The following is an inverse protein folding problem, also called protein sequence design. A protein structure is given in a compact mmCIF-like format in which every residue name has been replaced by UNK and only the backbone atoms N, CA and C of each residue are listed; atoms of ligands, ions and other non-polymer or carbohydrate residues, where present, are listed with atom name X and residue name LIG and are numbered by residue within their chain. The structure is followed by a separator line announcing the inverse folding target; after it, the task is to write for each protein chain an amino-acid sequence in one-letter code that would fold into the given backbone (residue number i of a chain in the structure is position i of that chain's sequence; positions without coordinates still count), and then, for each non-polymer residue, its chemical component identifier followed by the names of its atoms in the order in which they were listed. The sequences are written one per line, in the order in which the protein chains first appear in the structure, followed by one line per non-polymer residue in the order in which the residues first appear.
data_IF_046723895895
#
_entry.id   IF_046723895895
#
_cell.length_a   1.000
_cell.length_b   1.000
_cell.length_c   1.000
_cell.angle_alpha   90.00
_cell.angle_beta   90.00
_cell.angle_gamma   90.00
#
_symmetry.space_group_name_H-M   'P 1'
#
loop_
_entity.id
_entity.type
_entity.pdbx_description
1 polymer ?
#
# COMPACT_ATOMS: atom_id res chain seq x y z
N UNK A 1 -2.97 10.33 -22.61
CA UNK A 1 -3.23 9.40 -21.86
C UNK A 1 -2.88 7.97 -21.58
N UNK A 2 -2.43 7.24 -20.47
CA UNK A 2 -1.74 6.17 -20.88
C UNK A 2 -3.15 4.80 -20.59
N UNK A 3 -3.51 4.25 -21.36
CA UNK A 3 -4.85 3.42 -20.69
C UNK A 3 -4.63 2.42 -19.84
N UNK A 4 -3.52 1.68 -20.21
CA UNK A 4 -2.88 0.56 -19.03
C UNK A 4 -2.66 1.23 -17.88
N UNK A 5 -2.25 2.73 -17.31
CA UNK A 5 -2.43 2.59 -15.87
C UNK A 5 -3.79 3.32 -15.44
N UNK A 6 -5.20 3.69 -16.44
CA UNK A 6 -6.12 3.57 -16.00
C UNK A 6 -7.01 2.50 -15.62
N UNK A 7 -6.49 1.22 -16.88
CA UNK A 7 -7.17 -0.05 -16.33
C UNK A 7 -6.58 -0.80 -14.96
N UNK A 8 -5.20 -0.13 -14.60
CA UNK A 8 -4.57 -0.71 -13.57
C UNK A 8 -5.17 0.10 -12.31
N UNK A 9 -5.58 1.02 -12.12
CA UNK A 9 -6.37 2.01 -11.34
C UNK A 9 -7.72 1.39 -10.83
N UNK A 10 -8.70 1.10 -12.62
CA UNK A 10 -9.86 0.90 -12.32
C UNK A 10 -10.03 -1.26 -11.30
N UNK A 11 -8.46 -1.57 -11.92
CA UNK A 11 -8.62 -2.93 -11.55
C UNK A 11 -8.24 -3.19 -10.13
N UNK A 12 -7.40 -2.47 -9.34
CA UNK A 12 -6.93 -2.24 -8.22
C UNK A 12 -7.84 -1.81 -7.26
N UNK A 13 -8.73 -0.69 -7.37
CA UNK A 13 -10.37 -0.78 -6.76
C UNK A 13 -10.85 -1.11 -6.49
N UNK A 14 -11.81 -1.66 -7.87
CA UNK A 14 -12.85 -2.59 -8.07
C UNK A 14 -12.79 -3.75 -7.98
N UNK A 15 -11.72 -4.74 -8.58
CA UNK A 15 -11.13 -6.09 -9.29
C UNK A 15 -9.59 -6.39 -8.17
N UNK A 16 -10.13 -6.26 -7.43
CA UNK A 16 -8.68 -6.27 -6.69
C UNK A 16 -8.18 -7.94 -6.56
N UNK A 17 -9.27 -8.53 -6.32
CA UNK A 17 -9.10 -10.32 -6.33
C UNK A 17 -8.89 -11.11 -7.50
N UNK A 18 -8.87 -10.45 -8.64
CA UNK A 18 -8.63 -10.74 -9.93
C UNK A 18 -7.57 -9.75 -11.00
N UNK A 19 -6.52 -9.54 -9.91
CA UNK A 19 -5.35 -9.37 -10.50
C UNK A 19 -4.22 -10.68 -10.04
N UNK A 20 -3.83 -11.09 -11.75
CA UNK A 20 -2.91 -12.19 -12.02
C UNK A 20 -1.74 -12.38 -11.94
N UNK A 21 -0.62 -12.48 -11.40
CA UNK A 21 0.83 -12.57 -12.31
C UNK A 21 1.12 -12.44 -13.75
N UNK A 22 0.49 -12.96 -14.49
CA UNK A 22 0.04 -12.99 -15.91
C UNK A 22 -0.10 -10.91 -16.12
N UNK A 23 -1.23 -10.91 -15.29
CA UNK A 23 -1.62 -9.65 -16.31
C UNK A 23 -0.84 -8.33 -15.46
N UNK A 24 -0.12 -8.43 -14.50
CA UNK A 24 1.20 -7.32 -14.48
C UNK A 24 2.36 -8.01 -15.02
N UNK A 25 2.29 -8.79 -15.96
CA UNK A 25 3.78 -8.87 -16.54
C UNK A 25 3.00 -8.64 -17.96
N UNK A 26 1.82 -8.62 -18.56
CA UNK A 26 1.55 -7.96 -19.82
C UNK A 26 1.27 -6.16 -19.64
N UNK A 27 1.30 -5.87 -18.29
CA UNK A 27 1.14 -4.58 -18.11
C UNK A 27 2.85 -3.88 -18.10
N UNK A 28 3.80 -4.58 -17.96
CA UNK A 28 4.88 -4.43 -18.29
C UNK A 28 5.50 -4.31 -19.43
N UNK A 29 4.97 -4.69 -20.94
CA UNK A 29 4.74 -4.98 -22.09
C UNK A 29 3.86 -4.26 -22.05
N UNK A 30 3.06 -3.42 -22.11
CA UNK A 30 2.39 -2.52 -22.33
C UNK A 30 3.33 -1.22 -21.72
N UNK A 31 4.38 -0.78 -21.27
CA UNK A 31 4.54 0.19 -20.86
C UNK A 31 4.79 0.82 -19.53
N UNK A 32 4.02 -0.28 -18.74
CA UNK A 32 3.48 0.03 -17.14
C UNK A 32 4.80 -1.25 -16.24
N UNK A 33 5.64 -0.52 -16.35
CA UNK A 33 6.80 -1.34 -15.63
C UNK A 33 6.34 -1.66 -13.92
N UNK A 34 7.16 -3.12 -13.45
CA UNK A 34 6.65 -2.72 -11.83
C UNK A 34 6.88 -1.77 -10.91
N UNK A 35 7.69 -1.68 -11.02
CA UNK A 35 8.18 -0.30 -9.91
C UNK A 35 6.70 1.46 -10.53
N UNK A 36 6.14 1.21 -11.59
CA UNK A 36 5.55 2.38 -12.02
C UNK A 36 4.05 1.72 -11.63
N UNK A 37 4.01 0.32 -11.40
CA UNK A 37 2.83 -0.26 -11.24
C UNK A 37 2.38 -0.23 -9.72
N UNK A 38 3.62 -0.66 -9.15
CA UNK A 38 3.73 0.10 -7.52
C UNK A 38 3.37 1.22 -6.89
N UNK A 39 4.06 2.34 -7.59
CA UNK A 39 3.99 3.20 -7.45
C UNK A 39 2.50 3.88 -7.40
N UNK A 40 2.13 3.50 -8.04
CA UNK A 40 0.44 3.53 -8.96
C UNK A 40 -0.45 3.24 -7.55
N UNK A 41 -0.08 1.82 -7.47
CA UNK A 41 -0.51 1.00 -6.15
C UNK A 41 -1.06 1.81 -4.80
N UNK A 42 0.40 2.42 -4.42
CA UNK A 42 0.68 3.64 -3.50
C UNK A 42 -0.58 4.38 -3.46
N UNK A 43 -0.36 5.17 -4.32
CA UNK A 43 -0.91 6.78 -4.48
C UNK A 43 -2.55 6.17 -4.24
N UNK A 44 -2.91 5.26 -5.30
CA UNK A 44 -4.14 4.90 -4.84
C UNK A 44 -4.81 4.10 -4.20
N UNK A 45 -4.21 3.31 -3.48
CA UNK A 45 -4.81 3.51 -1.71
C UNK A 45 -4.82 4.31 -0.75
N UNK A 46 -4.04 5.35 -0.68
CA UNK A 46 -3.73 6.50 0.10
C UNK A 46 -4.69 7.36 -0.51
N UNK A 47 -5.24 7.29 -1.87
CA UNK A 47 -6.49 8.40 -1.98
C UNK A 47 -7.46 7.56 -1.82
N UNK A 48 -7.51 6.32 -2.00
CA UNK A 48 -8.89 5.84 -1.65
C UNK A 48 -9.16 5.82 0.03
N UNK A 49 -7.86 5.76 0.67
CA UNK A 49 -8.40 5.63 2.28
C UNK A 49 -8.73 7.12 2.82
N UNK A 50 -7.87 7.94 1.70
CA UNK A 50 -8.48 9.59 2.37
C UNK A 50 -9.72 9.53 1.97
N UNK A 51 -10.31 9.13 1.14
CA UNK A 51 -12.04 9.46 0.73
C UNK A 51 -12.40 8.76 1.11
N UNK A 52 -12.35 7.61 1.69
CA UNK A 52 -13.36 6.73 2.20
C UNK A 52 -13.33 7.52 3.72
N UNK A 53 -12.61 7.56 4.36
CA UNK A 53 -12.52 8.05 5.47
C UNK A 53 -13.58 9.71 5.49
N UNK A 54 -13.07 10.25 4.32
CA UNK A 54 -14.23 11.79 4.33
C UNK A 54 -15.54 11.47 4.11
N UNK A 55 -16.23 10.32 3.14
CA UNK A 55 -17.05 9.39 2.85
C UNK A 55 -17.85 8.92 4.24
N UNK A 56 -17.17 8.35 5.20
CA UNK A 56 -17.75 8.00 6.61
C UNK A 56 -18.35 8.93 7.70
N UNK A 57 -17.73 10.18 7.16
CA UNK A 57 -17.80 11.41 8.14
C UNK A 57 -19.00 12.35 7.12
N UNK A 58 -19.50 12.26 6.09
CA UNK A 58 -20.06 13.06 5.80
C UNK A 58 -19.63 14.59 4.98
N UNK A 59 -18.16 14.04 4.72
CA UNK A 59 -17.30 15.38 4.79
C UNK A 59 -17.24 15.16 3.04
N UNK A 60 -16.95 16.70 2.48
CA UNK A 60 -16.54 16.74 1.10
C UNK A 60 -15.33 15.78 1.03
N UNK A 61 -14.92 15.60 -0.36
CA UNK A 61 -13.91 14.77 -1.08
C UNK A 61 -12.49 16.20 -0.93
N UNK A 62 -11.57 14.93 -0.74
CA UNK A 62 -10.22 16.28 -0.88
C UNK A 62 -9.70 16.52 -2.51
N UNK A 63 -9.79 17.76 -2.59
CA UNK A 63 -9.89 17.75 -4.10
C UNK A 63 -7.44 17.52 -3.99
N UNK A 64 -7.45 16.76 -5.10
CA UNK A 64 -6.21 16.33 -5.10
C UNK A 64 -4.72 17.42 -5.62
N UNK A 65 -3.85 17.25 -4.62
CA UNK A 65 -2.64 18.62 -4.95
C UNK A 65 -2.81 19.29 -6.62
N UNK A 66 -2.34 20.30 -6.39
CA UNK A 66 -1.87 20.65 -7.90
C UNK A 66 -0.46 20.00 -8.06
N UNK A 67 -0.19 19.60 -9.23
CA UNK A 67 1.05 19.07 -9.90
C UNK A 67 2.29 19.45 -9.71
N UNK A 68 2.48 19.11 -8.95
CA UNK A 68 4.55 19.67 -8.62
C UNK A 68 5.17 19.53 -9.99
N UNK A 69 6.27 20.54 -10.18
CA UNK A 69 6.91 20.41 -11.23
C UNK A 69 8.38 19.52 -10.04
N UNK A 70 9.24 18.74 -10.96
CA UNK A 70 10.26 17.71 -9.97
C UNK A 70 10.98 16.87 -11.27
N UNK A 71 11.47 16.34 -10.80
CA UNK A 71 12.76 15.48 -11.64
C UNK A 71 12.17 13.70 -10.85
N UNK A 72 11.79 12.94 -11.46
CA UNK A 72 11.12 11.53 -11.04
C UNK A 72 12.92 11.04 -10.84
N UNK A 73 12.95 10.62 -9.73
CA UNK A 73 14.06 9.57 -9.02
C UNK A 73 14.40 8.45 -9.72
N UNK A 74 13.22 7.84 -10.30
CA UNK A 74 13.71 6.65 -10.80
C UNK A 74 14.66 5.62 -9.92
N UNK A 75 14.73 5.97 -8.55
CA UNK A 75 14.94 5.36 -7.56
C UNK A 75 14.80 3.71 -7.68
N UNK A 76 15.73 2.80 -7.73
CA UNK A 76 15.28 1.09 -7.70
C UNK A 76 16.02 0.72 -6.69
N UNK A 77 15.70 -0.04 -5.75
CA UNK A 77 16.51 -0.59 -4.59
C UNK A 77 17.39 -1.69 -5.44
N UNK A 78 18.34 -1.98 -4.91
CA UNK A 78 19.43 -2.86 -5.21
C UNK A 78 18.80 -4.67 -5.46
N UNK A 79 18.42 -4.95 -4.19
CA UNK A 79 18.14 -6.50 -3.41
C UNK A 79 16.77 -6.46 -3.21
N UNK A 80 16.35 -6.60 -4.79
CA UNK A 80 15.01 -6.85 -5.07
C UNK A 80 14.94 -8.56 -5.35
N UNK A 81 13.99 -9.25 -5.27
CA UNK A 81 13.53 -10.43 -5.44
C UNK A 81 11.91 -11.02 -6.13
N UNK A 82 11.92 -11.60 -7.61
CA UNK A 82 11.04 -12.05 -7.56
C UNK A 82 10.45 -13.60 -6.80
N UNK A 83 9.45 -13.23 -5.50
CA UNK A 83 9.04 -14.47 -4.46
C UNK A 83 7.52 -14.93 -4.53
N UNK A 84 6.81 -14.47 -3.51
CA UNK A 84 5.59 -14.60 -3.38
C UNK A 84 4.84 -13.57 -3.58
N UNK A 85 5.13 -12.33 -4.06
CA UNK A 85 4.16 -11.55 -4.72
C UNK A 85 4.10 -11.55 -6.14
N UNK A 86 3.18 -10.42 -6.63
CA UNK A 86 3.46 -10.99 -8.24
C UNK A 86 4.29 -9.46 -8.93
N UNK A 87 4.84 -8.57 -8.23
CA UNK A 87 5.91 -7.84 -8.34
C UNK A 87 7.29 -8.04 -7.51
N UNK A 88 8.85 -7.62 -8.41
CA UNK A 88 9.79 -7.63 -7.12
C UNK A 88 9.48 -7.06 -5.68
N UNK A 89 10.10 -7.80 -4.95
CA UNK A 89 9.97 -7.30 -3.45
C UNK A 89 11.35 -6.91 -3.00
N UNK A 90 11.42 -6.25 -2.08
CA UNK A 90 13.12 -6.36 -0.95
C UNK A 90 12.67 -7.80 0.17
N UNK A 91 13.26 -8.69 -0.01
CA UNK A 91 13.45 -9.61 0.92
C UNK A 91 13.07 -9.39 2.59
N UNK A 92 12.73 -10.12 3.40
CA UNK A 92 12.57 -9.63 4.84
C UNK A 92 13.77 -9.24 5.48
N UNK A 93 14.89 -9.81 4.96
CA UNK A 93 16.69 -9.53 5.37
C UNK A 93 16.97 -8.43 4.49
N UNK A 94 16.39 -7.95 3.67
CA UNK A 94 17.13 -7.26 2.27
C UNK A 94 17.28 -5.90 2.41
N UNK A 95 16.40 -5.41 3.78
CA UNK A 95 16.00 -4.05 4.15
C UNK A 95 17.49 -3.55 4.77
N UNK A 96 18.56 -3.05 3.69
CA UNK A 96 19.87 -2.46 4.48
C UNK A 96 20.12 -0.87 3.73
N UNK A 97 20.94 0.01 3.71
CA UNK A 97 21.51 0.65 3.08
C UNK A 97 20.63 1.76 3.33
N UNK A 98 20.19 2.04 2.26
CA UNK A 98 18.53 3.39 2.02
C UNK A 98 17.47 2.82 2.65
N UNK A 99 17.38 1.84 2.86
CA UNK A 99 16.21 1.04 2.78
C UNK A 99 15.52 0.69 4.44
N UNK A 100 17.09 1.01 5.14
CA UNK A 100 17.40 0.45 6.53
C UNK A 100 15.92 0.70 7.56
N UNK A 101 15.28 1.91 7.28
CA UNK A 101 14.55 1.79 8.26
C UNK A 101 12.47 2.16 7.41
N UNK A 102 13.17 0.76 6.07
CA UNK A 102 11.31 0.38 5.48
C UNK A 102 10.79 -0.29 6.00
N UNK A 103 11.27 -1.10 7.14
CA UNK A 103 10.52 -1.93 8.01
C UNK A 103 10.37 -1.56 9.40
N UNK A 104 9.50 -0.72 9.83
CA UNK A 104 9.87 -0.40 11.40
C UNK A 104 9.04 -1.51 12.35
N UNK A 105 10.15 -1.46 13.49
CA UNK A 105 10.22 -2.61 14.63
C UNK A 105 10.73 -4.12 13.70
N UNK A 106 11.13 -3.69 12.52
CA UNK A 106 11.78 -5.25 12.42
C UNK A 106 10.53 -6.10 11.18
N UNK A 107 9.34 -5.50 11.16
CA UNK A 107 7.94 -6.15 10.72
C UNK A 107 7.84 -5.67 9.19
N UNK A 108 8.20 -6.82 8.46
CA UNK A 108 8.55 -7.12 7.15
C UNK A 108 7.11 -8.10 6.68
N UNK A 109 5.88 -7.73 7.10
CA UNK A 109 4.72 -9.06 6.29
C UNK A 109 4.48 -8.37 4.85
N UNK A 110 4.56 -9.78 4.21
CA UNK A 110 4.29 -9.08 2.67
C UNK A 110 3.56 -8.11 2.13
N UNK A 111 2.21 -7.54 3.23
CA UNK A 111 1.43 -6.62 2.32
C UNK A 111 2.68 -5.21 2.55
N UNK A 112 3.73 -5.11 3.42
CA UNK A 112 4.27 -3.90 3.29
C UNK A 112 5.55 -4.09 2.32
N UNK A 113 5.90 -5.49 2.35
CA UNK A 113 6.90 -5.67 1.53
C UNK A 113 6.28 -6.00 -0.32
N UNK A 114 4.88 -5.80 -0.41
CA UNK A 114 4.26 -5.65 -1.98
C UNK A 114 4.68 -4.20 -2.29
N UNK A 115 4.66 -2.70 -1.49
CA UNK A 115 5.44 -2.17 -2.12
C UNK A 115 6.88 -1.40 -1.64
N UNK A 116 7.46 -2.36 -1.32
CA UNK A 116 9.19 -2.08 -1.15
C UNK A 116 10.01 -1.89 -2.31
N UNK A 117 9.45 -2.03 -3.26
CA UNK A 117 10.62 -1.75 -5.13
C UNK A 117 10.40 -0.27 -5.08
N UNK A 118 9.37 0.26 -4.67
CA UNK A 118 9.63 1.90 -4.49
C UNK A 118 9.13 2.70 -2.68
N UNK A 119 10.30 2.53 -2.37
CA UNK A 119 10.35 2.99 -0.79
C UNK A 119 9.40 4.14 -0.35
N UNK A 120 9.30 5.28 -1.35
CA UNK A 120 8.29 6.62 -0.91
C UNK A 120 6.86 5.57 -0.91
N UNK A 121 6.61 5.01 -1.84
CA UNK A 121 4.93 4.31 -1.62
C UNK A 121 4.79 3.81 -0.08
N UNK A 122 6.06 3.27 0.34
CA UNK A 122 5.47 2.22 1.59
C UNK A 122 6.02 3.77 2.75
N UNK A 123 6.61 4.33 2.81
CA UNK A 123 6.96 5.08 3.48
C UNK A 123 5.34 6.00 3.64
N UNK A 124 4.64 6.69 2.57
CA UNK A 124 3.41 7.39 2.44
C UNK A 124 2.41 6.65 3.27
N UNK A 125 2.29 5.31 2.60
CA UNK A 125 1.25 4.39 3.35
C UNK A 125 1.47 4.25 4.59
N UNK A 126 2.98 3.90 5.25
CA UNK A 126 2.80 4.16 6.55
C UNK A 126 2.38 5.00 7.31
N UNK A 127 2.85 6.44 6.78
CA UNK A 127 2.27 7.64 7.58
C UNK A 127 0.78 7.62 7.55
N UNK A 128 0.47 7.53 6.72
CA UNK A 128 -1.52 7.85 6.47
C UNK A 128 -2.14 5.98 7.69
N UNK A 129 -1.38 5.39 7.29
CA UNK A 129 -1.98 4.13 7.94
C UNK A 129 -1.71 4.36 9.72
N UNK A 130 -0.61 5.33 10.19
CA UNK A 130 -0.16 5.55 11.44
C UNK A 130 -1.09 6.53 11.99
N UNK A 131 -2.03 7.51 11.29
CA UNK A 131 -2.68 8.47 11.21
C UNK A 131 -4.45 8.08 11.38
N UNK A 132 -4.40 7.01 10.38
CA UNK A 132 -6.10 6.71 10.01
C UNK A 132 -6.13 5.57 11.22
N UNK A 133 -5.28 4.56 11.56
CA UNK A 133 -5.65 3.28 11.98
C UNK A 133 -4.90 2.87 13.13
N UNK A 134 -3.46 2.43 12.39
CA UNK A 134 -2.53 2.15 13.56
C UNK A 134 -1.11 1.70 13.33
N UNK A 135 -0.28 2.98 14.11
CA UNK A 135 1.21 2.28 13.78
C UNK A 135 1.82 1.14 13.59
N UNK A 136 2.45 0.67 12.36
CA UNK A 136 2.85 -0.92 12.31
C UNK A 136 3.33 -1.92 13.51
N UNK A 137 4.23 -0.80 14.20
CA UNK A 137 5.07 -1.14 15.46
C UNK A 137 3.88 -1.74 16.36
N UNK A 138 2.83 -0.80 16.47
CA UNK A 138 2.10 -1.52 18.11
C UNK A 138 0.41 -2.16 17.14
N UNK A 139 1.01 -2.90 15.98
CA UNK A 139 -0.19 -3.63 15.66
C UNK A 139 0.00 -5.16 16.38
N UNK A 140 1.11 -5.78 17.15
CA UNK A 140 1.43 -6.74 18.04
C UNK A 140 0.87 -6.22 19.21
N UNK A 141 0.56 -5.06 19.62
CA UNK A 141 -0.43 -5.21 21.26
C UNK A 141 -1.70 -4.76 20.49
N UNK A 142 -2.39 -5.96 21.96
CA UNK A 142 -3.71 -6.31 21.61
C UNK A 142 -4.27 -6.06 22.68
N UNK A 143 -3.97 -5.35 23.89
CA UNK A 143 -4.66 -4.19 25.02
C UNK A 143 -4.96 -2.20 24.35
N UNK A 144 -5.88 -2.23 24.83
CA UNK A 144 -6.20 -1.09 24.61
C UNK A 144 -5.26 0.38 24.11
N UNK A 145 -5.25 1.51 23.74
CA UNK A 145 -4.64 2.14 23.38
C UNK A 145 -5.37 3.32 24.42
N UNK A 146 -5.08 4.12 25.52
CA UNK A 146 -6.25 5.39 25.62
C UNK A 146 -5.87 6.36 24.98
N UNK A 147 -5.74 6.44 23.91
CA UNK A 147 -5.76 7.32 23.01
C UNK A 147 -7.05 7.56 22.13
N UNK A 148 -7.76 5.99 22.24
CA UNK A 148 -8.43 5.49 21.00
C UNK A 148 -9.82 4.92 22.24
N UNK A 149 -10.57 5.19 21.32
CA UNK A 149 -12.33 4.99 21.74
C UNK A 149 -12.48 3.46 22.07
N UNK A 150 -12.02 2.67 21.35
CA UNK A 150 -11.95 1.39 20.87
C UNK A 150 -10.95 0.63 21.13
N UNK A 151 -11.27 -0.42 21.50
CA UNK A 151 -10.22 -1.66 22.20
C UNK A 151 -9.66 -2.31 20.76
N UNK A 152 -8.20 -3.19 20.57
CA UNK A 152 -7.83 -4.36 19.46
C UNK A 152 -9.26 -4.95 19.29
N UNK A 153 -9.86 -5.47 20.16
CA UNK A 153 -10.76 -6.80 19.75
C UNK A 153 -11.49 -6.21 18.81
N UNK A 154 -12.23 -4.81 19.01
CA UNK A 154 -13.56 -4.13 18.26
C UNK A 154 -12.33 -3.44 16.60
N UNK A 155 -11.24 -3.55 17.28
CA UNK A 155 -10.50 -2.97 15.61
C UNK A 155 -10.81 -4.43 15.05
N UNK A 156 -10.15 -5.30 15.38
CA UNK A 156 -10.17 -6.97 14.65
C UNK A 156 -11.54 -7.53 14.13
N UNK A 157 -12.49 -7.35 14.70
CA UNK A 157 -13.56 -7.27 14.46
C UNK A 157 -13.81 -6.49 13.43
N UNK A 158 -13.94 -5.51 13.39
CA UNK A 158 -14.17 -4.60 12.06
C UNK A 158 -13.13 -5.11 10.54
N UNK A 159 -11.99 -4.96 11.53
CA UNK A 159 -11.00 -5.07 10.29
C UNK A 159 -11.52 -6.90 9.58
N UNK A 160 -11.50 -7.80 10.47
CA UNK A 160 -11.95 -9.11 9.92
C UNK A 160 -13.04 -9.28 8.81
N UNK A 161 -14.57 -7.97 9.02
CA UNK A 161 -15.53 -7.83 8.28
C UNK A 161 -15.30 -7.29 7.42
N UNK A 162 -14.47 -6.02 7.05
CA UNK A 162 -14.13 -5.42 6.14
C UNK A 162 -13.13 -6.57 5.06
N UNK A 163 -11.82 -7.17 5.68
CA UNK A 163 -11.16 -8.54 4.98
C UNK A 163 -12.69 -9.40 4.34
N UNK A 164 -13.62 -9.77 5.05
CA UNK A 164 -14.00 -10.51 4.46
C UNK A 164 -15.22 -10.10 3.17
N UNK A 165 -15.45 -8.76 3.23
CA UNK A 165 -16.29 -8.22 2.11
C UNK A 165 -15.80 -8.13 0.89
N UNK A 166 -14.13 -7.75 1.16
CA UNK A 166 -13.20 -7.01 0.18
C UNK A 166 -12.47 -8.57 -0.25
N UNK A 167 -13.17 -9.67 0.19
CA UNK A 167 -12.03 -10.89 -0.46
C UNK A 167 -10.38 -10.84 0.23
N UNK A 168 -10.58 -10.37 1.27
CA UNK A 168 -8.74 -9.84 1.32
C UNK A 168 -8.29 -10.97 2.64
N UNK A 169 -8.23 -11.95 1.61
CA UNK A 169 -7.32 -13.21 2.30
C UNK A 169 -6.03 -13.70 2.04
N UNK A 170 -5.44 -13.82 3.72
CA UNK A 170 -4.21 -14.42 3.73
C UNK A 170 -3.58 -15.81 3.77
#
# INVERSE_FOLDING_TARGET
MFPTAIDAVHRVVNHAGRITRSWVEDNTTKGLSNSAYVELVGVVVCVLSIDEFHLCLDMSLEPLPPAQAGVITRYVPDVLRDDIGFVPMIPKEGAVGQERDLFPGGVSANVLRALSSVPQALHDWLALAAAQYLPVERMGNMVRDDARSIDRMQMELMAARVSSINECFY
#
